data_IF_649865636034
#
_entry.id   IF_649865636034
#
_cell.length_a   1.000
_cell.length_b   1.000
_cell.length_c   1.000
_cell.angle_alpha   90.00
_cell.angle_beta   90.00
_cell.angle_gamma   90.00
#
_symmetry.space_group_name_H-M   'P 1'
#
loop_
_entity.id
_entity.type
_entity.pdbx_description
1 polymer ?
#
# COMPACT_ATOMS: atom_id res chain seq x y z
N UNK A 1 -14.87 10.91 -16.16
CA UNK A 1 -14.66 9.33 -15.36
C UNK A 1 -14.30 9.86 -14.33
N UNK A 2 -14.94 8.95 -13.60
CA UNK A 2 -14.62 8.76 -11.88
C UNK A 2 -14.17 7.39 -11.43
N UNK A 3 -12.91 7.67 -10.97
CA UNK A 3 -12.18 6.28 -10.43
C UNK A 3 -12.51 6.25 -8.82
N UNK A 4 -12.79 4.84 -8.82
CA UNK A 4 -13.22 4.20 -7.44
C UNK A 4 -12.28 3.33 -6.84
N UNK A 5 -11.61 3.56 -5.89
CA UNK A 5 -10.52 2.56 -5.31
C UNK A 5 -11.18 1.87 -4.12
N UNK A 6 -10.72 0.68 -3.91
CA UNK A 6 -10.94 -0.32 -2.34
C UNK A 6 -10.23 -1.02 -2.32
N UNK A 7 -9.43 -0.19 -1.42
CA UNK A 7 -8.21 -0.96 0.02
C UNK A 7 -8.64 -2.21 0.80
N UNK A 8 -7.86 -3.37 0.56
CA UNK A 8 -7.96 -4.17 1.58
C UNK A 8 -6.19 -5.11 1.93
N UNK A 9 -5.99 -5.48 3.09
CA UNK A 9 -5.43 -5.45 3.90
C UNK A 9 -5.11 -7.30 3.90
N UNK A 10 -4.52 -7.62 3.91
CA UNK A 10 -3.56 -9.09 3.73
C UNK A 10 -2.02 -9.62 4.39
N UNK A 11 -2.23 -10.63 5.13
CA UNK A 11 -0.93 -10.84 5.51
C UNK A 11 -0.39 -11.94 4.70
N UNK A 12 0.76 -11.26 3.86
CA UNK A 12 1.62 -12.69 3.28
C UNK A 12 2.28 -13.07 3.89
N UNK A 13 2.40 -14.68 3.38
CA UNK A 13 2.97 -15.96 3.46
C UNK A 13 4.58 -16.02 3.94
N UNK A 14 4.91 -15.29 2.63
CA UNK A 14 6.26 -15.37 1.86
C UNK A 14 6.99 -14.11 1.22
N UNK A 15 7.42 -12.58 2.16
CA UNK A 15 7.58 -11.48 1.83
C UNK A 15 8.91 -11.62 0.30
N UNK A 16 9.62 -12.48 0.24
CA UNK A 16 10.47 -12.78 -1.01
C UNK A 16 9.63 -13.38 -2.14
N UNK A 17 8.57 -13.32 -2.00
CA UNK A 17 7.92 -13.70 -3.71
C UNK A 17 7.42 -12.67 -3.82
N UNK A 18 7.75 -11.29 -3.64
CA UNK A 18 7.48 -9.69 -4.32
C UNK A 18 8.18 -9.60 -5.31
N UNK A 19 7.77 -9.46 -6.64
CA UNK A 19 8.81 -9.04 -7.62
C UNK A 19 7.58 -8.11 -8.37
N UNK A 20 8.52 -7.13 -8.66
CA UNK A 20 8.18 -6.00 -9.62
C UNK A 20 8.23 -6.48 -11.05
N UNK A 21 7.10 -5.40 -11.59
CA UNK A 21 7.27 -5.69 -13.12
C UNK A 21 7.02 -4.11 -13.09
N UNK A 22 6.68 -3.46 -14.59
CA UNK A 22 6.93 -2.65 -15.57
C UNK A 22 6.17 -1.28 -15.04
N UNK A 23 5.45 -1.87 -14.02
CA UNK A 23 4.42 -0.33 -13.27
C UNK A 23 4.81 0.41 -11.73
N UNK A 24 6.03 -0.25 -11.56
CA UNK A 24 6.76 -0.03 -10.33
C UNK A 24 7.97 -0.35 -10.26
N UNK A 25 9.12 1.21 -10.11
CA UNK A 25 10.54 0.92 -9.94
C UNK A 25 10.74 1.08 -8.44
N UNK A 26 10.58 0.78 -7.58
CA UNK A 26 10.62 0.17 -6.16
C UNK A 26 9.77 -0.48 -5.35
N UNK A 27 10.19 -0.98 -4.10
CA UNK A 27 9.07 -1.80 -3.71
C UNK A 27 9.98 -1.59 -1.87
N UNK A 28 9.25 -0.94 -1.20
CA UNK A 28 10.24 -1.10 0.40
C UNK A 28 9.06 -1.52 1.74
N UNK A 29 9.61 -1.90 2.49
CA UNK A 29 8.63 -2.14 3.43
C UNK A 29 8.84 -1.03 4.32
N UNK A 30 8.11 -0.76 5.26
CA UNK A 30 7.81 0.51 6.04
C UNK A 30 7.10 0.40 7.23
N UNK A 31 7.27 1.20 8.35
CA UNK A 31 6.23 1.21 9.78
C UNK A 31 5.26 2.01 9.30
N UNK A 32 4.22 1.20 9.72
CA UNK A 32 2.67 1.88 9.05
C UNK A 32 2.52 3.47 9.60
N UNK A 33 3.33 3.79 10.88
CA UNK A 33 3.06 5.28 11.09
C UNK A 33 3.96 5.80 10.68
N UNK A 34 5.08 5.62 9.23
CA UNK A 34 5.74 6.00 8.27
C UNK A 34 4.68 6.91 7.01
N UNK A 35 3.69 6.25 6.82
CA UNK A 35 2.75 6.38 5.60
C UNK A 35 2.37 8.05 6.03
N UNK A 36 1.91 8.32 6.87
CA UNK A 36 1.97 10.05 7.15
C UNK A 36 2.87 11.24 6.87
N UNK A 37 3.71 10.35 6.86
CA UNK A 37 4.91 11.48 6.27
C UNK A 37 5.48 11.06 4.58
N UNK A 38 4.31 10.24 4.10
CA UNK A 38 5.35 9.62 2.92
C UNK A 38 4.21 10.62 1.70
N UNK A 39 4.81 10.88 0.33
CA UNK A 39 4.05 11.40 -0.60
C UNK A 39 3.14 10.00 -0.98
N UNK A 40 1.67 9.60 -1.24
CA UNK A 40 1.01 8.12 -1.14
C UNK A 40 -0.05 9.06 -1.71
N UNK A 41 -1.17 7.90 -2.50
CA UNK A 41 -2.41 8.30 -2.89
C UNK A 41 -3.27 8.49 -2.01
N UNK A 42 -3.92 9.60 -2.17
CA UNK A 42 -4.96 10.42 -1.32
C UNK A 42 -6.12 9.21 -0.46
N UNK A 43 -6.38 9.24 0.72
CA UNK A 43 -6.68 8.06 1.58
C UNK A 43 -6.10 6.84 2.13
N UNK A 44 -4.42 7.18 1.79
CA UNK A 44 -4.37 5.45 2.59
C UNK A 44 -3.67 5.59 3.33
N UNK A 45 -3.81 6.63 4.62
CA UNK A 45 -3.24 6.78 6.12
C UNK A 45 -4.94 6.22 6.40
N UNK A 46 -5.98 6.87 5.89
CA UNK A 46 -7.63 6.50 6.35
C UNK A 46 -7.68 4.92 6.07
N UNK A 47 -7.17 4.69 4.88
CA UNK A 47 -7.63 3.17 4.81
C UNK A 47 -7.06 2.18 5.21
N UNK A 48 -5.58 2.34 5.81
CA UNK A 48 -4.92 1.68 6.58
C UNK A 48 -5.79 1.40 8.06
N UNK A 49 -5.80 2.66 8.54
CA UNK A 49 -6.49 2.21 9.73
C UNK A 49 -7.73 1.93 9.64
N UNK A 50 -8.80 1.97 8.63
CA UNK A 50 -9.91 1.34 8.96
C UNK A 50 -10.29 -0.01 7.96
N UNK A 51 -9.26 -0.56 7.26
CA UNK A 51 -9.54 -2.07 6.91
C UNK A 51 -8.61 -2.87 7.83
N UNK A 52 -9.09 -4.06 8.27
CA UNK A 52 -8.85 -5.15 8.85
C UNK A 52 -8.22 -6.62 8.16
#
# INVERSE_FOLDING_TARGET
VKWVVHPFRFRLEDRRKIALDWEHTECRWVNPAEIRDMETVPGLQEAWERVQ
#
